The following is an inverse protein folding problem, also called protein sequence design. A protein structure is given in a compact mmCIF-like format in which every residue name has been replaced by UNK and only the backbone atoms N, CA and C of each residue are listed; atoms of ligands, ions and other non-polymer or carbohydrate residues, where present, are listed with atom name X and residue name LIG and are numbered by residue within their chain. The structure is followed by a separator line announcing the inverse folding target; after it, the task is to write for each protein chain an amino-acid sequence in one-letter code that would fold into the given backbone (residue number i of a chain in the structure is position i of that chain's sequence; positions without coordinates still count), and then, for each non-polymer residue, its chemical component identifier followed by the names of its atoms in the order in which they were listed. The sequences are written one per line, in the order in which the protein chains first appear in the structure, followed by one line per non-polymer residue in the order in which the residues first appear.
data_IF_465337795707
#
_entry.id   IF_465337795707
#
_cell.length_a   1.000
_cell.length_b   1.000
_cell.length_c   1.000
_cell.angle_alpha   90.00
_cell.angle_beta   90.00
_cell.angle_gamma   90.00
#
_symmetry.space_group_name_H-M   'P 1'
#
loop_
_entity.id
_entity.type
_entity.pdbx_description
1 polymer ?
#
# COMPACT_ATOMS: atom_id res chain seq x y z
N UNK A 1 -1.60 -11.70 -18.14
CA UNK A 1 -1.87 -11.38 -16.44
C UNK A 1 -1.88 -12.41 -16.22
N UNK A 2 -2.58 -12.21 -14.86
CA UNK A 2 -3.13 -13.17 -13.98
C UNK A 2 -4.13 -13.14 -13.72
N UNK A 3 -5.10 -11.90 -14.43
CA UNK A 3 -6.56 -11.74 -14.51
C UNK A 3 -7.40 -12.38 -16.06
N UNK A 4 -6.16 -12.80 -16.82
CA UNK A 4 -6.62 -13.36 -17.94
C UNK A 4 -7.96 -14.75 -17.71
N UNK A 5 -9.40 -14.25 -18.48
CA UNK A 5 -10.16 -15.26 -18.23
C UNK A 5 -10.04 -16.18 -18.64
N UNK A 6 -9.04 -16.66 -20.33
CA UNK A 6 -8.66 -17.58 -20.60
C UNK A 6 -8.38 -18.79 -19.46
N UNK A 7 -7.18 -18.03 -18.79
CA UNK A 7 -6.67 -19.06 -17.45
C UNK A 7 -7.83 -20.05 -16.60
N UNK A 8 -9.14 -19.20 -16.60
CA UNK A 8 -10.37 -20.04 -15.83
C UNK A 8 -10.66 -21.30 -16.28
N UNK A 9 -10.91 -21.19 -18.12
CA UNK A 9 -10.97 -22.65 -18.56
C UNK A 9 -10.16 -23.38 -19.02
N UNK A 10 -8.77 -23.35 -18.25
CA UNK A 10 -7.64 -23.83 -18.59
C UNK A 10 -7.28 -24.44 -17.00
N UNK A 11 -7.65 -24.24 -16.30
CA UNK A 11 -7.17 -24.72 -14.64
C UNK A 11 -8.27 -25.27 -14.15
N UNK A 12 -10.30 -25.49 -15.10
CA UNK A 12 -11.18 -25.96 -14.85
C UNK A 12 -11.22 -27.55 -15.60
N UNK A 13 -11.03 -27.32 -16.31
CA UNK A 13 -11.24 -28.91 -17.29
C UNK A 13 -10.39 -30.36 -16.50
N UNK A 14 -9.34 -29.90 -15.58
CA UNK A 14 -8.35 -30.89 -14.78
C UNK A 14 -8.54 -31.99 -14.20
N UNK A 15 -9.42 -32.71 -14.14
CA UNK A 15 -9.81 -33.83 -12.94
C UNK A 15 -9.06 -35.03 -13.31
N UNK A 16 -7.63 -34.30 -12.56
CA UNK A 16 -6.96 -35.74 -11.70
C UNK A 16 -7.13 -36.52 -10.82
N UNK A 17 -6.76 -37.69 -10.57
CA UNK A 17 -7.12 -38.22 -9.49
C UNK A 17 -6.99 -38.08 -8.47
N UNK A 18 -6.17 -36.61 -8.26
CA UNK A 18 -5.20 -36.47 -6.81
C UNK A 18 -5.09 -35.11 -6.72
N UNK A 19 -6.09 -34.21 -7.04
CA UNK A 19 -6.91 -33.05 -6.35
C UNK A 19 -7.54 -32.13 -7.10
N UNK A 20 -8.72 -32.06 -6.57
CA UNK A 20 -9.78 -31.24 -7.29
C UNK A 20 -9.46 -29.21 -6.44
N UNK A 21 -8.64 -29.05 -6.18
CA UNK A 21 -8.10 -27.62 -5.35
C UNK A 21 -6.30 -27.48 -6.05
N UNK A 22 -5.97 -28.10 -6.71
CA UNK A 22 -4.34 -27.52 -6.71
C UNK A 22 -4.10 -25.94 -7.29
N UNK A 23 -4.60 -26.15 -9.12
CA UNK A 23 -4.41 -24.94 -9.98
C UNK A 23 -5.18 -24.07 -9.83
N UNK A 24 -6.40 -24.06 -9.55
CA UNK A 24 -7.45 -23.05 -9.40
C UNK A 24 -7.18 -22.47 -7.96
N UNK A 25 -6.83 -22.77 -6.67
CA UNK A 25 -6.30 -22.10 -5.27
C UNK A 25 -5.23 -21.62 -5.98
N UNK A 26 -3.86 -21.89 -6.44
CA UNK A 26 -2.99 -21.35 -7.35
C UNK A 26 -3.45 -20.35 -8.19
N UNK A 27 -4.30 -19.98 -8.85
CA UNK A 27 -4.38 -19.43 -9.93
C UNK A 27 -5.30 -18.42 -8.64
N UNK A 28 -5.93 -18.20 -7.51
CA UNK A 28 -6.63 -17.55 -7.21
C UNK A 28 -5.59 -16.83 -6.14
N UNK A 29 -4.34 -17.31 -5.51
CA UNK A 29 -3.79 -17.00 -4.42
C UNK A 29 -2.55 -15.65 -5.40
N UNK A 30 -2.53 -16.72 -6.89
CA UNK A 30 -1.65 -15.26 -7.83
C UNK A 30 -2.49 -13.95 -8.37
N UNK A 31 -3.45 -14.22 -8.18
CA UNK A 31 -4.97 -12.79 -8.37
C UNK A 31 -4.67 -11.91 -7.22
N UNK A 32 -4.62 -12.35 -6.09
CA UNK A 32 -4.45 -12.03 -5.05
C UNK A 32 -3.21 -11.21 -4.66
N UNK A 33 -2.22 -11.62 -4.94
CA UNK A 33 -0.69 -11.20 -5.21
C UNK A 33 -1.12 -9.77 -6.55
N UNK A 34 -1.31 -10.54 -7.57
CA UNK A 34 -1.57 -9.44 -8.45
C UNK A 34 -2.19 -8.20 -8.07
N UNK A 35 -3.14 -8.00 -7.00
CA UNK A 35 -3.80 -7.12 -6.77
C UNK A 35 -2.78 -6.34 -6.03
N UNK A 36 -2.15 -6.50 -5.16
CA UNK A 36 -0.83 -5.82 -4.81
C UNK A 36 0.11 -5.85 -5.68
N UNK A 37 0.05 -5.75 -7.07
CA UNK A 37 1.02 -5.22 -7.92
C UNK A 37 2.62 -6.39 -8.14
N UNK A 38 2.31 -8.10 -7.18
CA UNK A 38 3.40 -8.81 -7.00
C UNK A 38 3.36 -9.90 -8.53
N UNK A 39 4.01 -10.22 -9.18
CA UNK A 39 4.42 -10.81 -10.18
C UNK A 39 4.33 -12.73 -9.38
N UNK A 40 3.82 -13.34 -10.07
CA UNK A 40 3.64 -14.99 -9.20
C UNK A 40 4.13 -15.57 -10.57
N UNK A 41 5.28 -16.71 -9.78
CA UNK A 41 5.73 -18.08 -10.43
C UNK A 41 5.21 -18.74 -10.36
N UNK A 42 4.50 -20.00 -10.86
CA UNK A 42 4.42 -21.50 -10.62
C UNK A 42 5.02 -22.43 -11.10
N UNK A 43 6.04 -22.73 -10.80
CA UNK A 43 7.05 -23.92 -10.84
C UNK A 43 6.85 -25.16 -10.04
N UNK A 44 7.78 -26.04 -10.51
CA UNK A 44 7.77 -27.33 -10.04
C UNK A 44 8.69 -27.48 -8.89
N UNK A 45 8.26 -27.63 -7.85
CA UNK A 45 9.11 -27.60 -6.81
C UNK A 45 10.30 -28.94 -7.12
N UNK A 46 10.49 -29.86 -7.82
CA UNK A 46 10.96 -30.97 -7.59
C UNK A 46 12.28 -30.89 -8.93
N UNK A 47 12.20 -29.56 -9.48
CA UNK A 47 13.37 -29.33 -10.51
C UNK A 47 14.69 -28.50 -9.94
N UNK A 48 15.38 -29.59 -10.42
CA UNK A 48 16.72 -29.28 -9.58
C UNK A 48 16.80 -27.30 -9.07
N UNK A 49 17.15 -26.48 -8.46
CA UNK A 49 18.12 -25.58 -8.21
C UNK A 49 16.95 -23.90 -8.73
N UNK A 50 15.13 -24.44 -8.55
CA UNK A 50 14.65 -23.83 -9.45
C UNK A 50 14.28 -22.91 -9.00
N UNK A 51 14.68 -22.45 -7.96
CA UNK A 51 14.50 -20.99 -7.50
C UNK A 51 15.55 -20.40 -7.96
N UNK A 52 17.05 -20.50 -8.06
CA UNK A 52 17.96 -20.00 -8.71
C UNK A 52 17.99 -19.40 -10.01
N UNK A 53 17.02 -20.86 -11.02
CA UNK A 53 16.73 -20.34 -12.20
C UNK A 53 15.53 -19.41 -12.38
N UNK A 54 14.51 -19.02 -11.36
CA UNK A 54 13.71 -18.03 -10.87
C UNK A 54 14.54 -16.74 -11.26
N UNK A 55 15.28 -16.95 -10.13
CA UNK A 55 16.25 -15.64 -10.11
C UNK A 55 16.94 -15.18 -11.05
N UNK A 56 17.68 -15.57 -11.64
CA UNK A 56 18.10 -15.58 -12.99
C UNK A 56 17.57 -15.09 -14.15
N UNK A 57 15.83 -15.05 -14.08
CA UNK A 57 14.88 -14.88 -14.92
C UNK A 57 15.07 -15.56 -16.37
N UNK A 58 14.96 -16.96 -15.66
CA UNK A 58 15.40 -18.41 -16.92
C UNK A 58 13.36 -18.79 -17.13
N UNK A 59 13.43 -19.24 -18.02
CA UNK A 59 11.67 -19.09 -18.04
C UNK A 59 11.14 -20.83 -17.63
N UNK A 60 11.56 -20.57 -16.55
CA UNK A 60 10.51 -22.03 -16.01
C UNK A 60 9.59 -22.04 -15.15
N UNK A 61 8.78 -22.83 -15.41
CA UNK A 61 6.79 -22.75 -14.76
C UNK A 61 6.05 -21.89 -15.54
N UNK A 62 5.54 -21.11 -15.34
CA UNK A 62 4.16 -20.37 -15.52
C UNK A 62 4.38 -19.03 -14.68
N UNK A 63 4.71 -18.36 -15.52
CA UNK A 63 4.93 -16.84 -14.69
C UNK A 63 3.68 -15.70 -15.36
N UNK A 64 2.63 -15.75 -13.90
CA UNK A 64 1.48 -14.53 -14.23
C UNK A 64 1.96 -13.35 -13.42
N UNK A 65 1.55 -12.66 -14.40
CA UNK A 65 1.88 -11.09 -14.47
C UNK A 65 1.06 -10.17 -13.87
N UNK A 66 1.49 -8.83 -13.14
CA UNK A 66 0.54 -8.60 -12.61
C UNK A 66 0.33 -6.97 -13.43
N UNK A 67 -1.03 -6.64 -13.84
CA UNK A 67 -1.50 -5.31 -14.58
C UNK A 67 -1.06 -4.16 -13.87
N UNK A 68 -1.13 -3.74 -12.67
CA UNK A 68 -0.86 -2.80 -11.75
C UNK A 68 0.46 -2.58 -11.41
N UNK A 69 1.21 -1.76 -10.93
CA UNK A 69 2.55 -1.36 -10.44
C UNK A 69 2.26 -1.34 -8.86
N UNK A 70 3.29 -1.89 -8.11
CA UNK A 70 3.37 -2.24 -6.40
C UNK A 70 2.61 -1.21 -6.01
N UNK A 71 3.27 0.35 -6.15
CA UNK A 71 3.12 1.42 -5.79
C UNK A 71 1.73 1.71 -6.28
N UNK A 72 0.73 1.89 -6.96
CA UNK A 72 -0.30 1.86 -7.81
C UNK A 72 -1.15 1.49 -7.41
N UNK A 73 -0.95 -0.39 -6.67
CA UNK A 73 -1.69 -1.03 -5.83
C UNK A 73 -1.78 -0.49 -4.17
N UNK A 74 -0.84 -0.71 -3.66
CA UNK A 74 -0.94 -0.32 -2.40
C UNK A 74 -1.41 1.41 -2.37
N UNK A 75 -1.25 2.32 -3.44
CA UNK A 75 -2.20 3.88 -3.31
C UNK A 75 -3.67 2.92 -3.50
N UNK A 76 -4.30 2.83 -4.35
CA UNK A 76 -5.35 1.85 -4.34
C UNK A 76 -6.28 1.50 -3.22
N UNK A 77 -5.11 0.39 -2.45
CA UNK A 77 -5.65 -0.24 -1.46
C UNK A 77 -6.34 1.17 -0.16
N UNK A 78 -5.13 1.86 0.17
CA UNK A 78 -5.30 3.14 0.92
C UNK A 78 -6.36 3.71 0.43
N UNK A 79 -6.60 4.05 -0.64
CA UNK A 79 -8.27 5.10 -1.25
C UNK A 79 -9.46 4.20 -0.49
N UNK A 80 -9.34 2.75 -1.25
CA UNK A 80 -10.37 1.77 -1.42
C UNK A 80 -10.80 1.34 0.66
N UNK A 81 -9.81 2.09 1.40
CA UNK A 81 -10.54 1.62 2.67
C UNK A 81 -11.69 2.26 2.88
N UNK A 82 -12.53 1.36 3.84
CA UNK A 82 -13.91 2.24 4.38
C UNK A 82 -13.67 2.46 5.93
N UNK A 83 -12.51 1.95 6.54
CA UNK A 83 -13.01 2.29 8.04
C UNK A 83 -11.28 2.87 8.33
N UNK A 84 -11.98 4.41 8.46
CA UNK A 84 -11.03 5.28 8.80
C UNK A 84 -10.98 5.57 10.36
N UNK A 85 -9.60 5.87 10.93
CA UNK A 85 -9.11 5.78 12.04
C UNK A 85 -9.37 7.28 12.73
N UNK A 86 -9.49 8.26 11.83
CA UNK A 86 -9.15 9.46 12.22
C UNK A 86 -9.13 10.87 10.90
N UNK A 87 -8.62 11.52 11.45
CA UNK A 87 -8.33 12.99 10.16
C UNK A 87 -7.39 13.83 10.66
N UNK A 88 -6.84 14.04 9.48
CA UNK A 88 -5.58 15.44 9.64
C UNK A 88 -6.03 16.58 9.03
N UNK A 89 -5.61 17.64 9.10
CA UNK A 89 -6.25 18.47 8.53
C UNK A 89 -5.15 19.55 7.93
N UNK A 90 -4.35 19.95 6.49
CA UNK A 90 -3.52 20.48 6.26
C UNK A 90 -4.02 22.17 6.47
N UNK A 91 -2.49 22.35 6.21
CA UNK A 91 -2.96 23.74 5.44
C UNK A 91 -2.65 24.39 4.25
N UNK A 92 -3.00 24.92 3.72
CA UNK A 92 -3.30 25.01 2.12
C UNK A 92 -2.04 24.64 1.49
N UNK A 93 -0.70 25.25 1.99
CA UNK A 93 0.83 25.18 1.73
C UNK A 93 0.61 23.60 1.29
N UNK A 94 0.83 22.62 2.41
CA UNK A 94 0.81 21.84 2.67
C UNK A 94 -0.07 20.61 1.12
N UNK A 95 -1.58 21.35 1.66
CA UNK A 95 -2.41 20.48 0.40
C UNK A 95 -2.14 20.68 -0.79
N UNK A 96 -1.56 22.08 -0.75
CA UNK A 96 -0.50 22.23 -3.07
C UNK A 96 0.48 21.09 -2.87
N UNK A 97 1.24 21.94 -1.87
CA UNK A 97 2.67 20.59 -2.21
C UNK A 97 2.26 19.30 -2.54
N UNK A 98 1.65 18.42 -1.33
CA UNK A 98 0.74 17.40 -1.99
C UNK A 98 -0.13 16.52 -3.08
N UNK A 99 -0.44 17.40 -3.05
CA UNK A 99 -1.32 17.69 -4.94
C UNK A 99 -0.57 17.70 -6.10
N UNK A 100 0.07 18.80 -6.10
CA UNK A 100 0.66 19.32 -7.26
C UNK A 100 2.47 18.57 -7.28
N UNK A 101 2.50 18.52 -6.51
CA UNK A 101 4.66 18.01 -6.29
C UNK A 101 4.77 16.38 -5.52
N UNK A 102 3.26 16.22 -4.97
CA UNK A 102 3.23 14.61 -5.08
C UNK A 102 4.62 14.30 -3.76
N UNK A 103 4.53 15.06 -2.85
CA UNK A 103 5.52 14.38 -1.67
C UNK A 103 5.03 14.56 -0.67
N UNK A 104 6.16 13.70 0.82
CA UNK A 104 5.38 13.52 1.61
C UNK A 104 4.69 14.34 2.77
N UNK A 105 3.52 14.17 3.34
CA UNK A 105 2.78 14.83 4.61
C UNK A 105 3.93 15.27 5.61
N UNK A 106 4.29 16.47 5.85
CA UNK A 106 5.11 17.14 6.66
C UNK A 106 4.59 17.31 8.49
N UNK A 107 4.57 17.04 9.99
CA UNK A 107 4.30 17.69 10.88
C UNK A 107 4.03 19.08 10.62
N UNK A 108 4.48 19.58 10.04
CA UNK A 108 4.79 21.41 9.96
C UNK A 108 3.60 21.99 9.36
N UNK A 109 2.92 21.30 8.58
CA UNK A 109 1.82 21.70 7.38
C UNK A 109 0.55 20.93 7.98
N UNK A 110 0.50 20.46 9.21
CA UNK A 110 -0.59 19.95 10.23
C UNK A 110 -1.76 20.67 11.24
N UNK A 111 -2.81 21.05 10.86
CA UNK A 111 -3.46 22.41 11.66
C UNK A 111 -4.43 21.41 12.42
N UNK A 112 -5.04 20.05 11.84
CA UNK A 112 -5.50 20.03 13.66
C UNK A 112 -5.42 17.94 13.39
N UNK A 113 -5.64 18.08 14.19
CA UNK A 113 -6.03 15.93 14.53
C UNK A 113 -7.22 15.96 14.79
N UNK A 114 -7.68 14.75 14.52
CA UNK A 114 -9.54 14.44 15.02
C UNK A 114 -9.28 12.65 14.96
N UNK A 115 -9.73 12.41 16.08
CA UNK A 115 -10.42 10.70 16.37
C UNK A 115 -9.18 10.54 17.02
N UNK A 116 -8.64 8.99 17.02
CA UNK A 116 -8.11 7.96 17.90
C UNK A 116 -7.50 6.85 17.24
N UNK A 117 -6.21 7.43 16.69
CA UNK A 117 -5.35 6.50 15.44
C UNK A 117 -3.92 5.94 16.09
N UNK A 118 -3.64 4.97 15.55
CA UNK A 118 -2.13 4.30 16.00
C UNK A 118 -1.52 4.42 14.93
N UNK A 119 0.03 4.44 14.81
CA UNK A 119 1.08 3.99 13.99
C UNK A 119 0.34 2.86 12.87
N UNK A 120 0.22 3.68 11.33
CA UNK A 120 -0.46 2.56 10.15
C UNK A 120 -1.63 2.43 10.46
N UNK A 121 -2.35 3.32 10.88
CA UNK A 121 -3.76 3.00 10.59
C UNK A 121 -4.21 4.17 9.51
N UNK A 122 -5.07 3.55 9.06
CA UNK A 122 -5.55 5.12 7.54
C UNK A 122 -6.10 6.10 7.92
N UNK A 123 -6.21 7.11 8.16
CA UNK A 123 -6.50 8.76 8.28
C UNK A 123 -7.18 8.91 7.09
N UNK A 124 -8.28 10.14 6.91
CA UNK A 124 -8.34 10.97 6.45
C UNK A 124 -7.39 12.14 6.32
N UNK A 125 -7.15 12.79 4.94
CA UNK A 125 -6.25 13.86 5.01
C UNK A 125 -7.29 14.59 4.84
N UNK A 126 -7.67 16.17 5.19
CA UNK A 126 -8.43 16.99 4.97
C UNK A 126 -7.81 18.63 4.68
N UNK A 127 -8.47 19.17 3.96
CA UNK A 127 -7.98 21.11 3.18
C UNK A 127 -8.68 21.81 4.45
N UNK A 128 -8.19 22.69 4.10
CA UNK A 128 -8.50 23.79 5.09
C UNK A 128 -9.82 24.48 4.63
N UNK A 129 -10.83 24.08 3.82
CA UNK A 129 -11.85 24.29 3.68
C UNK A 129 -12.83 23.30 4.27
N UNK A 130 -12.10 21.71 4.80
CA UNK A 130 -12.72 21.28 5.55
C UNK A 130 -13.53 19.55 4.29
N UNK A 131 -12.50 19.87 3.15
CA UNK A 131 -12.95 19.18 1.87
C UNK A 131 -11.80 18.04 1.90
N UNK A 132 -12.34 16.23 2.27
CA UNK A 132 -11.16 15.42 1.80
C UNK A 132 -10.37 15.13 0.48
N UNK A 133 -8.95 15.50 0.96
CA UNK A 133 -8.46 15.63 -0.45
C UNK A 133 -7.26 14.32 -0.52
N UNK A 134 -7.53 13.42 0.53
CA UNK A 134 -7.09 11.79 0.30
C UNK A 134 -7.00 11.24 1.51
N UNK A 135 -6.39 10.08 1.77
CA UNK A 135 -6.08 9.33 2.76
C UNK A 135 -4.67 8.60 2.58
N UNK A 136 -4.22 8.47 3.87
CA UNK A 136 -2.82 7.77 4.20
C UNK A 136 -2.84 7.51 5.65
N UNK A 137 -1.44 6.36 5.64
CA UNK A 137 -0.97 5.46 6.72
C UNK A 137 0.19 6.44 7.72
N UNK A 138 -0.39 6.53 8.87
CA UNK A 138 0.44 7.73 9.73
C UNK A 138 1.63 6.60 9.94
N UNK A 139 2.76 7.45 10.06
CA UNK A 139 3.91 7.17 10.93
C UNK A 139 3.68 7.50 12.48
N UNK A 140 2.50 8.04 13.43
CA UNK A 140 2.58 8.52 14.28
C UNK A 140 1.01 8.52 14.70
N UNK A 141 0.79 8.51 16.28
CA UNK A 141 0.05 8.01 16.51
C UNK A 141 -1.19 9.37 16.51
N UNK A 142 -2.13 9.47 16.94
CA UNK A 142 -2.78 10.79 17.61
C UNK A 142 -2.22 11.59 18.16
N UNK A 143 -2.09 11.35 19.27
CA UNK A 143 -1.55 11.84 20.60
C UNK A 143 0.33 12.59 19.88
N UNK A 144 0.79 11.73 19.62
CA UNK A 144 1.81 11.89 19.15
C UNK A 144 2.02 13.40 17.63
N UNK A 145 0.95 12.53 17.08
CA UNK A 145 0.77 13.42 15.98
C UNK A 145 0.33 15.44 16.61
N UNK A 146 -0.71 15.05 17.57
CA UNK A 146 -0.95 16.24 18.11
C UNK A 146 0.15 17.20 18.82
N UNK A 147 0.61 16.37 19.07
CA UNK A 147 2.19 17.15 20.13
C UNK A 147 3.32 17.77 18.57
N UNK A 148 3.55 16.74 17.79
CA UNK A 148 4.38 17.57 16.67
C UNK A 148 3.78 18.33 15.63
N UNK A 149 2.12 18.65 15.56
CA UNK A 149 1.84 19.62 14.88
C UNK A 149 2.26 20.66 14.51
N UNK A 150 2.61 21.28 13.14
CA UNK A 150 3.14 22.54 13.35
C UNK A 150 4.39 22.92 13.41
N UNK A 151 5.49 21.55 13.93
CA UNK A 151 6.73 21.72 13.67
C UNK A 151 7.49 21.02 13.00
N UNK A 152 8.78 21.47 12.29
CA UNK A 152 9.70 21.03 11.84
C UNK A 152 9.79 19.28 12.24
N UNK A 153 10.42 18.49 11.28
CA UNK A 153 10.72 16.83 11.17
C UNK A 153 11.93 17.07 12.55
N UNK A 154 12.93 18.37 12.29
CA UNK A 154 14.21 18.15 12.86
C UNK A 154 13.92 17.94 14.69
N UNK A 155 12.60 18.70 15.20
CA UNK A 155 12.59 18.87 16.54
C UNK A 155 11.42 17.37 17.22
N UNK A 156 10.95 16.69 16.35
CA UNK A 156 10.82 15.44 16.49
C UNK A 156 11.20 14.74 17.80
N UNK A 157 12.52 14.36 17.64
CA UNK A 157 12.93 13.33 18.59
C UNK A 157 13.37 14.48 19.86
N UNK A 158 13.11 15.59 20.16
CA UNK A 158 12.79 16.40 21.36
C UNK A 158 11.72 16.33 21.73
N UNK A 159 10.74 16.33 20.81
CA UNK A 159 9.35 16.75 21.19
C UNK A 159 8.78 15.37 21.70
N UNK A 160 8.83 13.78 21.17
CA UNK A 160 8.79 12.50 21.23
C UNK A 160 9.23 11.69 22.42
N UNK A 161 10.69 12.25 22.25
CA UNK A 161 12.13 11.50 22.75
C UNK A 161 12.80 10.38 21.71
N UNK A 162 11.68 9.88 20.74
CA UNK A 162 12.36 9.06 19.35
C UNK A 162 11.72 10.20 18.10
N UNK A 163 12.77 9.28 16.87
CA UNK A 163 11.97 9.72 15.67
C UNK A 163 12.37 8.40 15.22
N UNK A 164 11.07 8.02 14.77
CA UNK A 164 10.84 6.71 13.68
C UNK A 164 11.14 7.30 12.24
N UNK A 165 10.33 7.80 11.66
CA UNK A 165 10.40 8.43 10.49
C UNK A 165 9.94 10.41 10.80
N UNK A 166 11.00 11.06 9.49
CA UNK A 166 10.99 12.28 9.44
C UNK A 166 9.86 13.17 8.90
N UNK A 167 8.96 12.34 8.35
CA UNK A 167 7.13 12.52 7.82
C UNK A 167 6.33 11.93 8.61
N UNK A 168 5.11 12.72 8.44
CA UNK A 168 4.01 12.06 9.34
C UNK A 168 3.18 11.12 8.33
N UNK A 169 2.89 11.48 7.19
CA UNK A 169 2.62 10.28 5.87
C UNK A 169 3.46 10.25 4.88
N UNK A 170 4.64 9.32 4.58
CA UNK A 170 5.30 9.54 3.47
C UNK A 170 4.28 9.16 2.07
N UNK A 171 4.90 9.95 0.97
CA UNK A 171 3.96 9.75 -0.26
C UNK A 171 3.88 8.95 -1.36
N UNK A 172 4.17 7.48 -0.63
CA UNK A 172 3.71 6.27 -1.45
C UNK A 172 2.76 5.82 -0.24
N UNK A 173 2.85 6.19 0.63
CA UNK A 173 1.62 6.20 1.70
C UNK A 173 0.41 6.76 1.83
N UNK A 174 0.52 7.53 0.62
CA UNK A 174 -0.75 8.63 0.38
C UNK A 174 -1.15 8.42 -0.97
N UNK A 175 -2.71 8.12 -0.92
CA UNK A 175 -3.55 8.35 -1.85
C UNK A 175 -4.07 9.20 -2.08
N UNK A 176 -4.43 10.30 -3.20
CA UNK A 176 -5.36 11.46 -3.44
C UNK A 176 -6.27 11.23 -3.59
N UNK A 177 -7.44 11.87 -4.05
CA UNK A 177 -8.83 11.80 -4.55
C UNK A 177 -9.16 11.89 -5.41
#
# INVERSE_FOLDING_TARGET
SAFDSQLDDMVGSGSGALGRGGMVTKLEASRYAARAGCHTVIANGREQDVLSAIATGQNVGTLLTADVAPLDARKQWIAAQVQIAGGITLDAGAVQAVQERGVSVLAVGVTDVQGNFGRGDVVSIIGPDGVEVGKGLVNYGAVETDLIKGHGSAVIEELLGYVDEEELIHRDNLALS
#
